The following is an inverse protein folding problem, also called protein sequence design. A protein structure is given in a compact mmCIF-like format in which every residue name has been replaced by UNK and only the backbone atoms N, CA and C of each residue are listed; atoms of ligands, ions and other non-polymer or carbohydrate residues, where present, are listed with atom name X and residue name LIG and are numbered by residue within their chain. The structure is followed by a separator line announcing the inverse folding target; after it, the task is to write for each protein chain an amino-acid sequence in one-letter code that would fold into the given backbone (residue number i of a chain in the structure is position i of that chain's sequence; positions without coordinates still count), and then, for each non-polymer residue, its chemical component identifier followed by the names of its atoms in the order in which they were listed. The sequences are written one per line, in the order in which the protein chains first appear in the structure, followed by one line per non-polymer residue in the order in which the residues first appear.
data_IF_938979175939
#
_entry.id   IF_938979175939
#
_cell.length_a   1.000
_cell.length_b   1.000
_cell.length_c   1.000
_cell.angle_alpha   90.00
_cell.angle_beta   90.00
_cell.angle_gamma   90.00
#
_symmetry.space_group_name_H-M   'P 1'
#
loop_
_entity.id
_entity.type
_entity.pdbx_description
1 polymer ?
#
# COMPACT_ATOMS: atom_id res chain seq x y z
N UNK A 1 6.71 12.08 -64.67
CA UNK A 1 5.90 10.82 -64.04
C UNK A 1 5.21 10.09 -63.47
N UNK A 2 3.57 11.13 -63.73
CA UNK A 2 2.50 11.26 -62.64
C UNK A 2 2.17 10.26 -61.34
N UNK A 3 2.16 10.87 -60.53
CA UNK A 3 1.65 9.94 -59.24
C UNK A 3 -0.11 10.10 -58.87
N UNK A 4 -0.16 8.91 -59.14
CA UNK A 4 -1.69 8.58 -58.48
C UNK A 4 -2.17 8.33 -56.98
N UNK A 5 -2.54 9.60 -56.18
CA UNK A 5 -2.83 9.20 -55.09
C UNK A 5 -4.47 8.38 -55.06
N UNK A 6 -5.07 7.14 -54.68
CA UNK A 6 -5.77 6.79 -54.63
C UNK A 6 -6.41 7.29 -52.94
N UNK A 7 -7.71 7.98 -52.67
CA UNK A 7 -8.93 7.76 -51.20
C UNK A 7 -9.76 6.92 -51.85
N UNK A 8 -9.68 5.60 -50.68
CA UNK A 8 -10.66 4.90 -49.92
C UNK A 8 -10.93 5.70 -49.00
N UNK A 9 -12.29 5.66 -48.97
CA UNK A 9 -13.03 6.40 -47.84
C UNK A 9 -12.95 4.96 -46.96
N UNK A 10 -13.42 5.45 -45.55
CA UNK A 10 -13.66 4.83 -44.39
C UNK A 10 -15.23 5.22 -44.15
N UNK A 11 -15.83 3.95 -44.03
CA UNK A 11 -17.34 4.23 -43.39
C UNK A 11 -17.26 3.99 -41.94
N UNK A 12 -17.83 4.79 -41.65
CA UNK A 12 -18.21 5.20 -39.93
C UNK A 12 -19.38 4.25 -39.82
N UNK A 13 -19.28 3.19 -39.50
CA UNK A 13 -20.61 2.69 -38.20
C UNK A 13 -20.93 3.06 -37.35
N UNK A 14 -21.90 4.02 -36.94
CA UNK A 14 -22.07 4.45 -35.69
C UNK A 14 -23.23 3.49 -34.89
N UNK A 15 -23.47 2.25 -34.13
CA UNK A 15 -24.41 1.79 -33.82
C UNK A 15 -24.64 2.17 -31.88
N UNK A 16 -26.11 2.66 -32.19
CA UNK A 16 -26.54 3.58 -30.99
C UNK A 16 -27.29 2.44 -30.63
N UNK A 17 -26.35 1.83 -29.25
CA UNK A 17 -27.15 0.88 -28.40
C UNK A 17 -27.90 1.57 -27.14
N UNK A 18 -29.57 1.91 -27.34
CA UNK A 18 -29.92 2.13 -26.69
C UNK A 18 -30.62 0.97 -25.02
N UNK A 19 -30.07 1.59 -23.86
CA UNK A 19 -29.88 0.51 -22.95
C UNK A 19 -31.12 1.34 -22.18
N UNK A 20 -32.78 0.64 -21.98
CA UNK A 20 -34.03 1.32 -21.48
C UNK A 20 -33.25 0.87 -19.98
N UNK A 21 -33.75 1.76 -18.84
CA UNK A 21 -33.82 1.73 -17.44
C UNK A 21 -35.16 1.15 -17.30
N UNK A 22 -35.18 0.12 -16.99
CA UNK A 22 -36.69 -0.06 -15.98
C UNK A 22 -36.97 -0.07 -14.69
N UNK A 23 -37.65 1.20 -14.35
CA UNK A 23 -38.03 1.72 -13.11
C UNK A 23 -38.77 0.95 -12.73
N UNK A 24 -38.59 -0.08 -11.35
CA UNK A 24 -39.62 -0.34 -11.04
C UNK A 24 -40.15 0.26 -9.29
N UNK A 25 -41.01 0.50 -9.50
CA UNK A 25 -42.24 0.98 -8.67
C UNK A 25 -42.38 0.56 -7.33
N UNK A 26 -41.71 1.04 -6.42
CA UNK A 26 -42.33 0.46 -4.99
C UNK A 26 -43.41 0.62 -4.58
N UNK A 27 -45.00 -0.37 -4.39
CA UNK A 27 -46.12 0.17 -3.75
C UNK A 27 -46.05 0.28 -2.22
N UNK A 28 -46.50 1.28 -2.34
CA UNK A 28 -47.66 1.32 -0.68
C UNK A 28 -48.48 0.59 -0.17
N UNK A 29 -48.19 0.41 1.21
CA UNK A 29 -49.24 -0.58 1.60
C UNK A 29 -49.61 0.57 2.97
N UNK A 30 -50.38 1.08 3.20
CA UNK A 30 -50.95 1.36 4.20
C UNK A 30 -51.96 0.89 4.83
N UNK A 31 -52.06 0.90 6.42
CA UNK A 31 -52.92 0.43 6.86
C UNK A 31 -52.79 1.09 8.74
N UNK A 32 -53.97 1.84 8.38
CA UNK A 32 -54.15 2.23 9.82
C UNK A 32 -55.06 1.47 11.07
N UNK A 33 -54.62 2.01 12.21
CA UNK A 33 -55.41 1.34 13.06
C UNK A 33 -54.87 1.62 14.87
N UNK A 34 -55.31 2.32 15.37
CA UNK A 34 -56.23 2.41 16.90
C UNK A 34 -55.70 2.95 18.04
N UNK A 35 -56.24 3.94 18.27
CA UNK A 35 -55.87 4.87 19.56
C UNK A 35 -56.75 3.32 20.65
N UNK A 36 -55.45 3.22 22.01
CA UNK A 36 -56.24 3.04 23.00
C UNK A 36 -55.36 4.01 24.22
N UNK A 37 -56.23 4.79 24.95
CA UNK A 37 -56.19 5.97 25.87
C UNK A 37 -56.63 4.65 26.66
N UNK A 38 -55.47 4.55 28.45
CA UNK A 38 -55.94 4.55 29.45
C UNK A 38 -55.05 5.25 30.68
N UNK A 39 -55.93 5.74 31.45
CA UNK A 39 -55.92 7.04 32.58
C UNK A 39 -55.41 6.40 33.80
N UNK A 40 -54.25 7.39 34.18
CA UNK A 40 -54.22 7.27 36.16
C UNK A 40 -54.28 6.50 36.46
N UNK A 41 -53.04 6.41 37.36
CA UNK A 41 -53.54 6.89 38.86
C UNK A 41 -52.10 7.55 39.47
N UNK A 42 -52.19 8.27 40.54
CA UNK A 42 -51.17 8.77 41.18
C UNK A 42 -51.20 7.86 42.61
N UNK A 43 -50.20 7.52 43.20
CA UNK A 43 -49.71 6.89 44.23
C UNK A 43 -48.67 7.84 45.18
N UNK A 44 -49.10 9.16 45.87
CA UNK A 44 -48.00 9.72 46.82
C UNK A 44 -47.32 8.92 48.12
N UNK A 45 -46.51 8.67 48.29
CA UNK A 45 -46.03 7.94 49.46
C UNK A 45 -44.49 8.63 50.15
N UNK A 46 -44.39 8.67 51.14
CA UNK A 46 -43.22 9.56 51.92
C UNK A 46 -41.67 9.17 51.42
N UNK A 47 -40.78 10.13 51.81
CA UNK A 47 -39.79 10.09 52.29
C UNK A 47 -39.60 9.05 53.12
N UNK A 48 -38.29 8.68 52.87
CA UNK A 48 -37.10 8.09 53.45
C UNK A 48 -35.54 8.52 53.40
N UNK A 49 -34.94 9.57 53.95
CA UNK A 49 -33.94 9.45 53.72
C UNK A 49 -32.87 8.59 54.15
N UNK A 50 -32.38 7.73 53.41
CA UNK A 50 -31.24 6.83 53.85
C UNK A 50 -29.59 7.81 52.72
N UNK A 51 -28.65 8.03 53.84
CA UNK A 51 -27.56 8.33 53.53
C UNK A 51 -27.15 7.25 52.67
N UNK A 52 -26.66 6.68 51.90
CA UNK A 52 -25.48 6.08 51.51
C UNK A 52 -24.63 6.67 51.30
N UNK A 53 -23.22 6.23 50.93
CA UNK A 53 -21.90 6.93 50.58
C UNK A 53 -21.97 6.81 49.31
N UNK A 54 -21.80 7.58 48.19
CA UNK A 54 -21.65 7.69 46.96
C UNK A 54 -20.20 6.79 46.89
N UNK A 55 -20.21 5.90 46.64
CA UNK A 55 -18.75 5.03 45.67
C UNK A 55 -18.82 5.43 44.73
N UNK A 56 -18.38 6.70 43.91
CA UNK A 56 -17.85 7.03 42.47
C UNK A 56 -16.56 6.20 42.31
N UNK A 57 -17.06 5.01 41.94
CA UNK A 57 -16.20 4.15 40.74
C UNK A 57 -15.79 4.90 39.39
N UNK A 58 -15.33 5.75 39.47
CA UNK A 58 -14.16 6.28 38.82
C UNK A 58 -13.86 4.53 37.79
N UNK A 59 -14.45 4.40 37.06
CA UNK A 59 -13.86 3.51 35.81
C UNK A 59 -13.01 4.45 34.80
N UNK A 60 -11.86 3.76 35.22
CA UNK A 60 -11.12 5.04 34.30
C UNK A 60 -11.00 4.27 33.17
N UNK A 61 -11.39 4.99 32.05
CA UNK A 61 -11.55 4.77 31.02
C UNK A 61 -10.03 5.16 30.60
N UNK A 62 -9.18 4.74 30.52
CA UNK A 62 -7.53 4.61 29.71
C UNK A 62 -8.29 5.28 28.56
N UNK A 63 -8.02 6.50 28.14
CA UNK A 63 -8.80 6.61 26.86
C UNK A 63 -7.12 6.52 25.63
N UNK A 64 -7.27 5.19 25.40
CA UNK A 64 -5.96 4.89 24.32
C UNK A 64 -6.06 5.81 22.99
N UNK A 65 -5.13 6.85 23.36
CA UNK A 65 -4.45 7.31 21.89
C UNK A 65 -3.99 6.56 20.71
N UNK A 66 -4.74 6.86 20.03
CA UNK A 66 -4.42 6.06 18.27
C UNK A 66 -3.56 6.85 17.60
N UNK A 67 -2.48 6.98 16.68
CA UNK A 67 -2.30 7.44 15.51
C UNK A 67 -2.61 6.60 14.30
N UNK A 68 -2.65 7.57 13.22
CA UNK A 68 -3.11 6.70 12.48
C UNK A 68 -1.93 6.93 11.05
N UNK A 69 -1.53 5.92 10.48
CA UNK A 69 0.06 5.80 9.46
C UNK A 69 -0.41 5.65 8.42
N UNK A 70 -0.43 5.94 7.16
CA UNK A 70 -0.51 5.74 5.73
C UNK A 70 0.89 5.10 5.30
N UNK A 71 1.21 4.02 4.72
CA UNK A 71 2.35 3.21 4.49
C UNK A 71 2.03 2.08 3.20
N UNK A 72 2.96 2.16 2.74
CA UNK A 72 2.93 2.07 1.47
C UNK A 72 3.00 -0.11 1.75
N UNK A 73 2.26 -0.51 1.35
CA UNK A 73 2.13 -2.36 1.09
C UNK A 73 3.03 -2.94 1.22
N UNK A 74 4.46 -2.72 0.76
CA UNK A 74 5.68 -3.76 0.93
C UNK A 74 6.29 -3.61 2.20
N UNK A 75 5.43 -2.61 3.48
CA UNK A 75 5.66 -2.22 4.91
C UNK A 75 4.88 -3.04 5.59
N UNK A 76 4.10 -3.61 5.32
CA UNK A 76 2.86 -4.15 6.00
C UNK A 76 3.42 -5.05 7.07
N UNK A 77 4.08 -5.92 6.60
CA UNK A 77 5.08 -7.33 7.29
C UNK A 77 5.78 -6.76 8.87
N UNK A 78 6.51 -5.54 8.12
CA UNK A 78 7.45 -4.99 9.49
C UNK A 78 6.74 -4.14 10.28
N UNK A 79 5.99 -3.44 10.03
CA UNK A 79 5.47 -2.32 10.49
C UNK A 79 4.07 -2.97 11.78
N UNK A 80 3.75 -4.26 11.20
CA UNK A 80 2.83 -4.98 12.01
C UNK A 80 3.57 -5.15 13.28
N UNK A 81 4.73 -5.47 13.11
CA UNK A 81 5.96 -5.99 14.02
C UNK A 81 6.01 -5.10 15.22
N UNK A 82 6.40 -3.54 14.37
CA UNK A 82 7.32 -2.86 15.04
C UNK A 82 5.70 -1.79 15.75
N UNK A 83 4.69 -1.81 15.08
CA UNK A 83 3.18 -1.67 16.16
C UNK A 83 3.10 -2.55 17.45
N UNK A 84 3.81 -3.90 17.36
CA UNK A 84 3.41 -4.37 18.86
C UNK A 84 4.70 -4.04 19.71
N UNK A 85 5.54 -3.96 19.27
CA UNK A 85 7.01 -2.87 19.85
C UNK A 85 6.35 -1.93 20.34
N UNK A 86 6.11 -0.96 19.58
CA UNK A 86 5.69 0.44 19.83
C UNK A 86 4.54 0.12 21.24
N UNK A 87 3.81 -0.07 20.97
CA UNK A 87 2.85 -0.57 22.07
C UNK A 87 3.32 -0.93 23.28
N UNK A 88 4.46 -1.63 22.90
CA UNK A 88 4.61 -2.67 24.51
C UNK A 88 5.15 -1.47 25.28
N UNK A 89 6.04 -0.46 24.19
CA UNK A 89 6.49 0.80 25.01
C UNK A 89 5.73 2.04 25.17
N UNK A 90 4.26 1.92 25.05
CA UNK A 90 3.17 2.70 24.86
C UNK A 90 2.41 2.03 25.11
N UNK A 91 2.38 1.43 26.40
CA UNK A 91 0.63 0.97 26.68
C UNK A 91 -0.76 1.60 26.61
N UNK A 92 -0.81 3.18 26.73
CA UNK A 92 -2.00 3.82 26.09
C UNK A 92 -2.08 3.97 24.82
N UNK A 93 -1.64 3.74 24.04
CA UNK A 93 -1.16 4.23 22.52
C UNK A 93 -1.30 2.83 21.58
N UNK A 94 -2.19 3.71 20.31
CA UNK A 94 -2.16 2.33 19.50
C UNK A 94 -1.64 2.94 18.02
N UNK A 95 -1.18 2.03 16.94
CA UNK A 95 -1.09 2.54 15.64
C UNK A 95 -2.16 1.56 14.94
N UNK A 96 -2.57 2.51 13.94
CA UNK A 96 -3.66 2.31 13.28
C UNK A 96 -2.64 2.16 11.77
N UNK A 97 -3.16 1.58 10.71
CA UNK A 97 -2.56 1.85 9.43
C UNK A 97 -3.31 1.64 7.92
N UNK A 98 -3.42 2.58 7.22
CA UNK A 98 -4.21 2.32 6.40
C UNK A 98 -2.50 2.33 5.26
N UNK A 99 -3.02 0.94 4.45
CA UNK A 99 -1.79 0.03 3.79
C UNK A 99 -2.45 0.45 2.25
N UNK A 100 -1.42 1.13 1.44
CA UNK A 100 -2.42 1.20 0.14
C UNK A 100 -0.59 1.49 -0.95
N UNK A 101 -1.19 1.62 -2.47
CA UNK A 101 -0.02 2.29 -2.63
C UNK A 101 0.24 3.19 -2.71
N UNK A 102 1.86 4.17 -2.75
CA UNK A 102 2.13 5.21 -2.50
C UNK A 102 1.41 5.87 -3.01
N UNK A 103 0.98 6.08 -4.23
CA UNK A 103 0.68 7.34 -5.05
C UNK A 103 -1.12 7.27 -4.76
N UNK A 104 -1.96 6.09 -4.06
CA UNK A 104 -2.82 6.74 -3.14
C UNK A 104 -3.58 7.07 -1.93
N UNK A 105 -2.08 6.62 -1.48
CA UNK A 105 -2.15 7.25 -0.12
C UNK A 105 -1.50 8.82 -0.36
N UNK A 106 -0.72 9.37 -1.47
CA UNK A 106 -0.65 10.93 -1.41
C UNK A 106 -1.53 11.31 -1.80
N UNK A 107 -2.36 10.48 -2.87
CA UNK A 107 -3.84 10.93 -3.54
C UNK A 107 -4.81 11.55 -1.57
N UNK A 108 -5.07 10.45 -1.11
CA UNK A 108 -5.71 10.89 -0.12
C UNK A 108 -5.65 11.50 0.63
N UNK A 109 -4.50 11.92 0.63
CA UNK A 109 -3.52 13.09 1.12
C UNK A 109 -4.12 14.31 0.98
N UNK A 110 -3.82 14.47 -0.35
CA UNK A 110 -3.91 15.46 -1.30
C UNK A 110 -5.52 16.04 -1.25
N UNK A 111 -6.49 14.90 -0.76
CA UNK A 111 -8.26 15.13 -0.93
C UNK A 111 -8.00 15.55 0.41
N UNK A 112 -7.41 15.71 1.52
CA UNK A 112 -7.53 16.21 3.05
C UNK A 112 -8.13 14.80 3.77
N UNK A 113 -7.38 13.62 3.48
CA UNK A 113 -7.59 11.81 4.40
C UNK A 113 -6.40 12.30 5.77
N UNK A 114 -6.69 12.57 6.83
CA UNK A 114 -6.78 12.34 8.20
C UNK A 114 -5.22 11.05 8.16
N UNK A 115 -3.97 11.71 8.63
CA UNK A 115 -3.09 10.92 9.14
C UNK A 115 -2.07 11.76 10.13
N UNK A 116 -1.30 11.11 10.81
CA UNK A 116 -0.32 11.40 11.59
C UNK A 116 0.91 11.21 10.96
N UNK A 117 1.42 9.74 9.98
CA UNK A 117 2.80 9.67 9.51
C UNK A 117 2.32 9.40 8.10
N UNK A 118 3.38 9.45 7.16
CA UNK A 118 3.23 9.12 5.65
C UNK A 118 4.54 8.31 5.42
N UNK A 119 4.65 7.01 5.38
CA UNK A 119 6.05 5.95 4.79
C UNK A 119 5.57 5.66 3.59
N UNK A 120 6.54 6.38 2.64
CA UNK A 120 6.54 5.67 0.87
C UNK A 120 7.13 4.72 0.48
N UNK A 121 7.17 4.50 -0.54
CA UNK A 121 8.22 3.06 -1.26
C UNK A 121 8.62 4.15 -2.02
N UNK A 122 8.38 4.78 -2.46
CA UNK A 122 9.48 6.11 -3.50
C UNK A 122 9.77 7.41 -2.72
N UNK A 123 10.61 8.18 -3.66
CA UNK A 123 11.05 10.13 -3.21
C UNK A 123 9.84 10.29 -3.67
N UNK A 124 9.46 9.87 -5.00
CA UNK A 124 8.77 10.61 -5.66
C UNK A 124 7.06 11.11 -5.34
N UNK A 125 6.51 10.03 -5.07
CA UNK A 125 5.09 10.28 -4.09
C UNK A 125 5.62 11.03 -2.72
N UNK A 126 6.80 10.68 -2.06
CA UNK A 126 7.21 11.57 -0.93
C UNK A 126 6.96 13.16 -1.24
N UNK A 127 8.07 13.16 -2.32
CA UNK A 127 8.06 14.71 -2.48
C UNK A 127 6.64 15.54 -3.52
N UNK A 128 5.94 14.82 -3.78
CA UNK A 128 4.54 15.10 -4.13
C UNK A 128 3.80 15.57 -2.99
N UNK A 129 4.02 15.15 -1.48
CA UNK A 129 3.06 15.26 -0.70
C UNK A 129 4.01 16.43 0.05
N UNK A 130 5.28 16.16 -0.10
CA UNK A 130 5.90 18.02 0.37
C UNK A 130 5.76 18.67 -0.42
N UNK A 131 5.74 19.04 -1.49
CA UNK A 131 5.65 20.29 -2.15
C UNK A 131 3.91 20.59 -2.27
N UNK A 132 3.33 20.00 -2.11
CA UNK A 132 1.97 20.13 -1.22
C UNK A 132 1.71 21.04 -0.08
N UNK A 133 3.28 20.78 0.46
CA UNK A 133 2.67 21.18 1.94
C UNK A 133 2.22 20.98 3.14
N UNK A 134 2.11 19.41 2.80
CA UNK A 134 1.57 18.44 3.80
C UNK A 134 2.09 17.84 4.74
N UNK A 135 3.97 17.84 4.44
CA UNK A 135 4.30 17.54 5.80
C UNK A 135 4.72 18.10 6.88
N UNK A 136 4.97 17.74 7.93
CA UNK A 136 4.91 18.69 9.30
C UNK A 136 6.46 18.19 9.62
N UNK A 137 7.26 17.32 9.23
CA UNK A 137 8.81 17.65 9.55
C UNK A 137 9.32 17.17 7.83
N UNK A 138 10.52 17.37 7.88
CA UNK A 138 11.63 16.85 6.68
C UNK A 138 11.82 15.08 6.72
N UNK A 139 11.66 14.65 5.51
CA UNK A 139 10.95 13.16 5.35
C UNK A 139 12.69 12.75 5.38
N UNK A 140 12.61 11.01 6.16
CA UNK A 140 13.83 10.57 6.54
C UNK A 140 13.97 9.59 5.87
N UNK A 141 14.97 9.07 5.01
CA UNK A 141 15.17 7.69 4.33
C UNK A 141 15.14 6.80 5.81
N UNK A 142 14.59 5.94 5.38
CA UNK A 142 14.54 4.72 6.70
C UNK A 142 15.09 3.34 6.12
N UNK A 143 14.62 3.17 5.08
CA UNK A 143 14.75 1.91 4.16
C UNK A 143 15.61 2.43 2.76
N UNK A 144 15.23 0.45 1.78
CA UNK A 144 15.75 0.79 0.62
C UNK A 144 15.84 -0.61 0.13
N UNK A 145 15.08 -0.81 -1.08
CA UNK A 145 14.68 -1.96 -2.01
C UNK A 145 15.11 -2.26 -3.25
N UNK A 146 15.89 -3.15 -3.52
CA UNK A 146 16.42 -3.21 -4.77
C UNK A 146 15.75 -4.49 -5.77
N UNK A 147 16.00 -4.32 -6.84
CA UNK A 147 15.20 -5.42 -7.96
C UNK A 147 16.22 -7.03 -7.66
N UNK A 148 15.64 -8.23 -7.65
CA UNK A 148 16.75 -9.43 -8.16
C UNK A 148 15.51 -10.11 -8.75
N UNK A 149 16.39 -11.18 -9.78
CA UNK A 149 15.54 -11.68 -10.59
C UNK A 149 15.25 -12.75 -9.74
N UNK A 150 13.85 -13.50 -10.33
CA UNK A 150 13.25 -15.22 -9.05
C UNK A 150 13.18 -15.40 -10.58
N UNK A 151 13.41 -17.19 -10.33
CA UNK A 151 12.85 -18.03 -10.90
C UNK A 151 12.20 -19.25 -10.65
N UNK A 152 11.76 -20.50 -11.17
CA UNK A 152 11.26 -21.47 -10.74
C UNK A 152 12.49 -22.23 -9.86
N UNK A 153 11.87 -23.08 -8.81
CA UNK A 153 13.18 -23.46 -7.76
C UNK A 153 13.80 -24.36 -8.69
N UNK A 154 15.28 -24.15 -7.97
CA UNK A 154 16.59 -24.48 -8.50
C UNK A 154 16.69 -24.06 -9.97
N UNK A 155 16.53 -22.99 -10.50
CA UNK A 155 16.89 -22.45 -12.00
C UNK A 155 16.95 -23.07 -12.99
N UNK A 156 15.88 -23.94 -13.22
CA UNK A 156 16.69 -24.66 -14.38
C UNK A 156 16.88 -24.00 -15.71
N UNK A 157 16.69 -22.51 -16.09
CA UNK A 157 17.47 -22.12 -17.20
C UNK A 157 18.46 -21.44 -16.84
N UNK A 158 19.21 -21.52 -15.69
CA UNK A 158 20.59 -21.06 -15.09
C UNK A 158 20.78 -19.60 -15.55
N UNK A 159 19.70 -18.96 -14.84
CA UNK A 159 19.79 -17.55 -15.16
C UNK A 159 20.56 -16.72 -14.35
N UNK A 160 21.90 -16.38 -14.34
CA UNK A 160 22.66 -15.73 -13.43
C UNK A 160 22.99 -14.13 -13.53
N UNK A 161 22.69 -13.89 -14.43
CA UNK A 161 22.95 -12.00 -14.83
C UNK A 161 21.94 -11.30 -15.46
N UNK A 162 21.80 -10.05 -15.36
CA UNK A 162 20.79 -9.49 -15.96
C UNK A 162 20.41 -9.45 -17.67
N UNK A 163 21.76 -9.79 -17.85
CA UNK A 163 21.85 -9.79 -19.77
C UNK A 163 20.98 -11.00 -20.25
N UNK A 164 21.29 -11.84 -18.97
CA UNK A 164 20.72 -13.75 -19.50
C UNK A 164 18.96 -13.60 -19.57
N UNK A 165 18.58 -12.16 -18.87
CA UNK A 165 16.82 -12.40 -19.33
C UNK A 165 16.67 -11.64 -20.58
N UNK A 166 17.62 -11.54 -21.45
CA UNK A 166 17.61 -11.32 -22.88
C UNK A 166 17.41 -12.25 -24.18
N UNK A 167 17.84 -13.22 -23.44
CA UNK A 167 18.56 -14.25 -24.42
C UNK A 167 16.90 -14.89 -24.78
N UNK A 168 16.55 -15.20 -26.41
CA UNK A 168 16.14 -15.55 -27.09
C UNK A 168 15.56 -17.02 -26.11
N UNK A 169 13.62 -17.24 -26.73
CA UNK A 169 13.61 -18.60 -26.42
C UNK A 169 12.89 -18.21 -24.43
N UNK A 170 13.51 -17.30 -24.19
CA UNK A 170 13.30 -16.96 -22.19
C UNK A 170 11.66 -16.51 -22.16
N UNK A 171 11.17 -17.12 -21.72
CA UNK A 171 9.61 -15.98 -21.04
C UNK A 171 9.92 -15.73 -19.75
N UNK A 172 10.37 -14.14 -20.16
CA UNK A 172 10.62 -12.91 -18.72
C UNK A 172 8.88 -12.26 -18.85
N UNK A 173 8.94 -11.89 -17.24
CA UNK A 173 7.97 -11.04 -17.11
C UNK A 173 8.59 -10.46 -15.87
N UNK A 174 8.31 -8.70 -16.57
CA UNK A 174 8.23 -7.85 -15.76
C UNK A 174 7.14 -6.80 -15.59
N UNK A 175 7.12 -5.83 -14.26
CA UNK A 175 6.23 -4.81 -14.09
C UNK A 175 6.06 -4.40 -15.41
N UNK A 176 4.75 -3.50 -15.70
CA UNK A 176 4.45 -2.19 -16.05
C UNK A 176 5.07 -1.13 -15.88
N UNK A 177 5.86 -0.49 -16.78
CA UNK A 177 7.06 0.82 -16.53
C UNK A 177 6.30 1.88 -16.01
N UNK A 178 4.87 2.09 -15.60
CA UNK A 178 4.17 3.14 -15.02
C UNK A 178 3.91 2.58 -13.75
N UNK A 179 4.62 1.21 -13.09
CA UNK A 179 4.39 1.25 -11.80
C UNK A 179 5.72 1.12 -11.61
N UNK A 180 6.64 1.50 -9.28
CA UNK A 180 7.66 0.90 -9.40
C UNK A 180 8.52 0.10 -9.76
N UNK A 181 8.65 -0.98 -9.81
CA UNK A 181 9.02 -2.10 -10.41
C UNK A 181 9.63 -2.04 -11.68
N UNK A 182 8.47 -1.82 -12.64
CA UNK A 182 9.12 -1.60 -14.05
C UNK A 182 9.78 -0.19 -13.99
N UNK A 183 9.71 1.06 -13.92
CA UNK A 183 10.39 1.86 -13.71
C UNK A 183 11.86 1.62 -13.36
N UNK A 184 12.11 0.67 -12.15
CA UNK A 184 13.14 0.36 -11.87
C UNK A 184 13.66 -0.48 -13.01
N UNK A 185 13.27 -1.60 -13.58
CA UNK A 185 13.71 -2.50 -14.31
C UNK A 185 13.77 -1.31 -15.88
N UNK A 186 12.88 -0.45 -16.07
CA UNK A 186 14.02 0.50 -17.34
C UNK A 186 14.97 1.56 -16.74
N UNK A 187 15.38 1.74 -15.66
CA UNK A 187 16.29 2.65 -14.93
C UNK A 187 17.51 1.32 -15.63
N UNK A 188 17.62 0.24 -15.53
CA UNK A 188 18.84 -0.78 -15.04
C UNK A 188 18.61 -1.14 -16.71
N UNK A 189 17.50 -1.11 -17.82
CA UNK A 189 17.73 -1.18 -19.00
C UNK A 189 18.74 0.10 -19.89
N UNK A 190 18.56 1.09 -19.22
CA UNK A 190 19.26 2.15 -19.95
C UNK A 190 20.17 2.42 -19.60
N UNK A 191 20.54 1.94 -18.18
CA UNK A 191 22.27 1.84 -17.74
C UNK A 191 22.70 0.94 -17.93
N UNK A 192 22.49 -0.48 -18.56
CA UNK A 192 23.15 -1.22 -19.03
C UNK A 192 23.38 -1.64 -20.67
N UNK A 193 22.39 -0.65 -21.06
CA UNK A 193 22.02 -1.12 -22.55
C UNK A 193 21.56 -2.37 -22.80
N UNK A 194 21.07 -3.34 -21.88
CA UNK A 194 20.14 -4.64 -22.04
C UNK A 194 18.47 -4.10 -21.94
N UNK A 195 18.22 -4.44 -23.26
CA UNK A 195 16.95 -4.27 -23.66
C UNK A 195 16.35 -5.59 -23.22
N UNK A 196 15.11 -6.12 -22.44
CA UNK A 196 14.62 -6.65 -22.65
C UNK A 196 13.12 -7.12 -23.54
N UNK A 197 12.85 -8.26 -23.71
CA UNK A 197 11.53 -8.33 -24.83
C UNK A 197 10.82 -9.29 -24.05
N UNK A 198 9.87 -8.66 -22.66
CA UNK A 198 9.30 -9.78 -22.45
C UNK A 198 8.41 -10.19 -22.58
N UNK A 199 7.73 -11.44 -22.36
CA UNK A 199 6.41 -11.92 -22.82
C UNK A 199 5.54 -12.01 -21.94
N UNK A 200 5.39 -11.49 -20.51
CA UNK A 200 4.45 -10.60 -20.46
C UNK A 200 4.76 -9.67 -19.17
N UNK A 201 4.01 -8.72 -18.84
CA UNK A 201 3.83 -8.04 -18.30
C UNK A 201 2.37 -7.68 -17.02
N UNK A 202 2.85 -7.13 -15.95
CA UNK A 202 1.96 -7.16 -14.17
C UNK A 202 2.07 -6.08 -14.07
N UNK A 203 0.61 -5.58 -13.44
CA UNK A 203 0.33 -4.15 -12.73
C UNK A 203 0.79 -3.97 -11.63
N UNK A 204 1.38 -5.44 -11.24
CA UNK A 204 2.05 -5.31 -9.71
C UNK A 204 3.15 -6.22 -9.42
N UNK A 205 3.65 -6.16 -8.89
CA UNK A 205 5.14 -7.48 -8.32
C UNK A 205 4.34 -8.75 -8.19
N UNK A 206 3.20 -8.93 -7.32
CA UNK A 206 2.61 -10.02 -6.95
C UNK A 206 2.08 -11.04 -8.51
N UNK A 207 1.67 -10.43 -9.34
CA UNK A 207 1.49 -10.71 -10.57
C UNK A 207 2.67 -11.37 -11.34
N UNK A 208 3.65 -10.47 -11.39
CA UNK A 208 5.10 -10.76 -11.57
C UNK A 208 5.54 -11.97 -11.17
N UNK A 209 5.54 -11.87 -9.75
CA UNK A 209 5.93 -12.75 -9.06
C UNK A 209 4.63 -14.19 -8.88
N UNK A 210 3.31 -14.34 -9.24
CA UNK A 210 2.59 -15.47 -9.57
C UNK A 210 3.30 -16.04 -11.23
N UNK A 211 3.76 -15.45 -12.15
CA UNK A 211 3.79 -15.95 -12.95
C UNK A 211 5.27 -17.00 -13.51
N UNK A 212 5.72 -16.86 -12.47
CA UNK A 212 7.19 -17.63 -12.00
C UNK A 212 6.44 -18.98 -11.31
N UNK A 213 5.35 -18.53 -10.57
CA UNK A 213 5.38 -19.85 -9.66
C UNK A 213 4.14 -20.82 -10.17
N UNK A 214 3.70 -19.91 -10.85
CA UNK A 214 2.66 -21.03 -11.88
C UNK A 214 3.59 -21.33 -13.19
N UNK A 215 4.63 -21.27 -13.76
CA UNK A 215 5.02 -21.65 -14.45
C UNK A 215 4.79 -21.21 -15.76
N UNK A 216 4.45 -20.17 -15.84
CA UNK A 216 3.79 -19.25 -16.95
C UNK A 216 5.07 -18.55 -17.23
N UNK A 217 6.05 -17.99 -16.75
CA UNK A 217 7.20 -17.29 -17.18
C UNK A 217 8.87 -18.46 -16.71
N UNK A 218 9.62 -18.50 -17.19
CA UNK A 218 11.35 -18.86 -16.47
C UNK A 218 11.57 -17.87 -15.38
N UNK A 219 11.61 -16.46 -16.09
CA UNK A 219 12.06 -15.77 -14.97
C UNK A 219 11.43 -14.40 -14.61
N UNK A 220 11.55 -13.57 -13.71
CA UNK A 220 10.72 -12.33 -13.53
C UNK A 220 11.47 -11.43 -12.68
N UNK A 221 12.03 -10.46 -12.70
CA UNK A 221 12.13 -9.06 -11.90
C UNK A 221 11.27 -8.53 -10.87
N UNK A 222 11.37 -8.96 -9.44
CA UNK A 222 10.79 -8.61 -8.30
C UNK A 222 11.63 -8.05 -7.37
N UNK A 223 10.86 -7.16 -6.22
CA UNK A 223 12.08 -6.89 -5.10
C UNK A 223 12.51 -7.95 -3.88
N UNK A 224 13.70 -7.99 -3.65
CA UNK A 224 14.06 -8.51 -2.96
C UNK A 224 13.21 -9.18 -1.34
N UNK A 225 12.13 -8.09 -1.09
CA UNK A 225 11.25 -8.17 0.03
C UNK A 225 10.27 -9.65 -0.02
N UNK A 226 9.83 -8.96 -1.80
CA UNK A 226 8.52 -10.13 -2.52
C UNK A 226 9.23 -11.92 -2.46
N UNK A 227 10.83 -11.45 -3.02
CA UNK A 227 11.29 -12.98 -3.40
C UNK A 227 11.67 -13.54 -1.59
N UNK A 228 11.79 -13.05 -1.27
CA UNK A 228 12.09 -13.71 0.38
C UNK A 228 10.45 -13.69 1.53
N UNK A 229 9.46 -13.35 0.42
CA UNK A 229 8.27 -13.49 0.99
C UNK A 229 7.77 -14.71 0.19
N UNK A 230 8.30 -15.19 -0.87
CA UNK A 230 8.21 -15.79 -1.61
C UNK A 230 8.82 -17.79 -0.64
N UNK A 231 9.45 -17.23 -0.36
CA UNK A 231 10.62 -18.21 0.22
C UNK A 231 11.04 -19.16 -0.90
N UNK A 232 10.95 -20.79 -0.68
CA UNK A 232 11.06 -21.85 -1.24
C UNK A 232 10.50 -21.56 -2.62
N UNK A 233 9.09 -21.21 -2.56
CA UNK A 233 8.31 -21.51 -4.21
C UNK A 233 9.11 -20.69 -5.52
N UNK A 234 10.58 -19.99 -5.19
CA UNK A 234 10.90 -19.11 -6.22
C UNK A 234 13.02 -19.59 -5.14
N UNK A 235 13.54 -19.55 -6.67
CA UNK A 235 14.98 -19.50 -6.64
C UNK A 235 15.25 -17.88 -6.73
N UNK A 236 16.09 -17.05 -5.85
CA UNK A 236 16.31 -15.60 -5.61
C UNK A 236 17.74 -15.50 -6.61
N UNK A 237 17.96 -14.96 -7.75
CA UNK A 237 19.17 -14.37 -8.45
C UNK A 237 19.51 -12.64 -7.94
N UNK A 238 20.50 -12.48 -7.43
CA UNK A 238 21.35 -11.47 -7.22
C UNK A 238 21.91 -10.42 -8.37
N UNK A 239 21.90 -9.42 -8.63
CA UNK A 239 22.66 -9.20 -10.06
C UNK A 239 23.18 -7.69 -9.52
N UNK A 240 24.30 -7.18 -10.02
CA UNK A 240 25.00 -5.95 -9.59
C UNK A 240 24.59 -4.71 -10.11
N UNK A 241 24.02 -4.49 -11.13
CA UNK A 241 23.11 -3.29 -11.72
C UNK A 241 21.48 -2.92 -11.32
N UNK A 242 21.63 -4.00 -10.27
CA UNK A 242 20.00 -3.86 -9.48
C UNK A 242 20.67 -2.83 -8.44
N UNK A 243 21.73 -2.26 -7.89
CA UNK A 243 22.29 -1.20 -7.40
C UNK A 243 22.26 0.68 -7.78
N UNK A 244 22.11 0.49 -9.35
CA UNK A 244 21.79 1.52 -9.96
C UNK A 244 20.22 1.94 -10.38
N UNK A 245 19.05 0.84 -9.68
CA UNK A 245 17.44 0.95 -9.60
C UNK A 245 17.23 1.06 -8.12
N UNK A 246 18.16 1.25 -7.33
CA UNK A 246 17.60 1.56 -5.34
C UNK A 246 16.21 2.01 -5.40
N UNK A 247 15.43 1.71 -4.97
CA UNK A 247 13.97 2.32 -4.04
C UNK A 247 13.76 3.06 -3.08
N UNK A 248 14.08 3.72 -2.55
CA UNK A 248 14.60 4.47 -1.61
C UNK A 248 13.34 4.85 -0.54
N UNK A 249 13.05 4.55 0.57
CA UNK A 249 12.10 4.56 1.46
C UNK A 249 11.79 5.83 2.28
N UNK A 250 11.05 6.88 2.29
CA UNK A 250 11.15 8.29 3.11
C UNK A 250 9.99 7.75 4.43
N UNK A 251 9.78 8.44 5.15
CA UNK A 251 9.02 8.74 6.26
C UNK A 251 9.01 9.85 6.76
N UNK A 252 8.08 10.38 6.84
CA UNK A 252 7.48 12.19 7.73
C UNK A 252 6.28 12.16 8.52
N UNK A 253 6.56 12.85 9.41
CA UNK A 253 5.10 13.17 10.44
C UNK A 253 4.32 13.99 9.06
N UNK A 254 2.92 14.58 9.07
CA UNK A 254 2.61 15.19 8.51
C UNK A 254 1.58 15.96 9.22
N UNK A 255 1.47 17.36 8.56
CA UNK A 255 1.39 18.69 8.88
C UNK A 255 0.11 18.62 9.69
N UNK A 256 -1.06 18.35 9.57
CA UNK A 256 -1.88 18.28 11.00
C UNK A 256 -2.21 16.53 11.41
N UNK A 257 -0.81 16.28 12.16
CA UNK A 257 -1.01 15.17 12.38
C UNK A 257 -1.54 15.04 14.20
N UNK A 258 -3.01 14.60 14.00
CA UNK A 258 -3.35 14.88 15.47
C UNK A 258 -2.89 15.04 16.70
N UNK A 259 -1.74 13.50 17.09
CA UNK A 259 -0.57 13.41 17.81
C UNK A 259 0.65 13.66 17.56
N UNK A 260 1.10 14.70 17.28
CA UNK A 260 2.72 14.96 16.70
C UNK A 260 4.03 14.02 18.18
N UNK A 261 3.59 14.50 18.62
CA UNK A 261 4.59 13.61 19.89
C UNK A 261 4.46 12.72 19.56
N UNK A 262 3.51 11.57 19.77
CA UNK A 262 3.18 9.99 19.41
C UNK A 262 3.72 9.77 18.10
N UNK A 263 3.10 10.66 17.16
CA UNK A 263 3.99 9.82 16.05
C UNK A 263 5.80 10.18 15.62
N UNK A 264 6.35 11.37 16.04
CA UNK A 264 7.54 11.44 16.05
C UNK A 264 8.09 9.76 17.15
N UNK A 265 7.45 9.35 18.19
CA UNK A 265 7.98 8.22 18.46
C UNK A 265 7.96 7.06 17.42
N UNK A 266 6.92 6.98 17.04
CA UNK A 266 7.02 6.15 16.16
C UNK A 266 7.54 6.11 14.78
N UNK A 267 8.36 7.36 14.44
CA UNK A 267 9.32 7.52 13.15
C UNK A 267 10.47 7.18 14.08
N UNK A 268 10.76 7.59 14.97
CA UNK A 268 12.20 7.69 15.57
C UNK A 268 12.20 5.55 16.41
N UNK A 269 11.01 5.06 16.23
CA UNK A 269 11.54 3.72 16.65
C UNK A 269 11.49 3.03 14.78
N UNK A 270 11.02 3.59 14.25
CA UNK A 270 11.12 3.05 12.81
C UNK A 270 12.53 3.33 12.11
N UNK A 271 12.81 4.50 12.21
CA UNK A 271 14.28 5.15 11.75
C UNK A 271 15.12 4.52 12.96
N UNK A 272 15.22 4.26 13.59
CA UNK A 272 16.20 3.88 15.19
C UNK A 272 16.61 2.43 14.76
N UNK A 273 17.29 1.77 15.57
CA UNK A 273 18.24 0.62 15.40
C UNK A 273 17.01 -0.40 15.65
N UNK A 274 15.98 -0.73 16.11
CA UNK A 274 15.20 -1.55 16.09
C UNK A 274 14.32 -1.77 14.90
N UNK A 275 14.15 -0.84 14.57
CA UNK A 275 13.21 -0.35 13.73
C UNK A 275 13.91 -1.01 12.06
N UNK A 276 15.53 -0.77 12.14
CA UNK A 276 16.48 -1.48 10.87
C UNK A 276 16.81 -2.40 11.12
N UNK A 277 16.15 -2.97 12.52
CA UNK A 277 16.78 -4.68 12.53
C UNK A 277 15.65 -5.56 11.71
N UNK A 278 14.33 -5.26 12.13
CA UNK A 278 13.20 -5.60 11.79
C UNK A 278 12.52 -5.37 10.47
N UNK A 279 13.07 -3.97 9.71
CA UNK A 279 13.60 -4.03 8.28
C UNK A 279 14.10 -4.71 7.50
N UNK A 280 15.51 -5.30 7.82
CA UNK A 280 16.49 -6.10 7.23
C UNK A 280 16.09 -7.33 7.32
N UNK A 281 15.48 -7.81 8.72
CA UNK A 281 14.44 -8.85 8.90
C UNK A 281 13.75 -9.50 7.57
N UNK A 282 13.10 -8.05 7.09
CA UNK A 282 11.89 -7.94 5.85
C UNK A 282 12.34 -8.31 4.76
N UNK A 283 13.61 -8.17 4.58
CA UNK A 283 14.57 -8.28 3.15
C UNK A 283 14.89 -6.58 2.89
N UNK A 284 14.60 -5.60 3.47
CA UNK A 284 14.73 -4.15 3.17
C UNK A 284 16.65 -4.37 3.49
N UNK A 285 17.46 -3.31 2.46
CA UNK A 285 18.74 -2.78 3.25
C UNK A 285 18.62 -1.28 3.97
N UNK A 286 19.42 -0.67 4.36
CA UNK A 286 19.86 0.71 4.90
C UNK A 286 19.52 1.45 3.61
N UNK A 287 19.15 2.60 3.80
CA UNK A 287 18.72 3.81 2.93
C UNK A 287 20.27 3.85 2.77
#
# INVERSE_FOLDING_TARGET
MKLRIRHDAVTVWTTLCCVTFRQRTARTWGMAGLLSLTLVTSVSGCSQKSSSPTQSSSSGHSSTTSIMVFAAVPLKPAFALLAGKFQADNPSATVDFDFATSAELANKLAQGADADVYASADSAQMDTVTKAGLTGSDPVNFASNTLVIITAPGDPKQIHTFADLAKSGLRVAVCQSAVPCGAATQRIEDDTGVHLDPTSEGSTVSDVLTKVTNGEADAALVYITDALKAGDSVSTVKFPESADAVNVYPIAILKHASQPALAQKFVDLVTGEVGRKVLNQAGFANP
#
